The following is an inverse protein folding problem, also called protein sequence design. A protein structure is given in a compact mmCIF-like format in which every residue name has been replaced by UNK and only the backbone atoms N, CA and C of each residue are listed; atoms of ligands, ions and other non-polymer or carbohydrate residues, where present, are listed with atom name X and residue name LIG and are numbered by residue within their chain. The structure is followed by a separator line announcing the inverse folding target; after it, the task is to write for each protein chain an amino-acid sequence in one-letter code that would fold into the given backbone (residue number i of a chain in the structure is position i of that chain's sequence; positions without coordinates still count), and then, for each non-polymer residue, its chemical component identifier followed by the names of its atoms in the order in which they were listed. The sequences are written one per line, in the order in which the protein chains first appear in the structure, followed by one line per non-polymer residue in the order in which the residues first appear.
data_IF_641802346268
#
_entry.id   IF_641802346268
#
_cell.length_a   1.000
_cell.length_b   1.000
_cell.length_c   1.000
_cell.angle_alpha   90.00
_cell.angle_beta   90.00
_cell.angle_gamma   90.00
#
_symmetry.space_group_name_H-M   'P 1'
#
loop_
_entity.id
_entity.type
_entity.pdbx_description
1 polymer ?
#
# COMPACT_ATOMS: atom_id res chain seq x y z
N UNK A 1 -1.45 -19.44 5.83
CA UNK A 1 -1.36 -17.91 5.60
C UNK A 1 -2.39 -17.46 5.05
N UNK A 2 -3.73 -16.92 6.00
CA UNK A 2 -4.48 -16.54 5.22
C UNK A 2 -4.20 -15.47 4.59
N UNK A 3 -5.01 -14.43 3.22
CA UNK A 3 -4.77 -13.83 2.78
C UNK A 3 -4.54 -12.45 3.54
N UNK A 4 -5.08 -12.02 4.72
CA UNK A 4 -4.59 -11.35 5.89
C UNK A 4 -3.51 -11.13 6.39
N UNK A 5 -2.72 -12.34 6.70
CA UNK A 5 -1.86 -12.55 6.75
C UNK A 5 0.07 -11.68 5.56
N UNK A 6 -0.71 -11.73 4.77
CA UNK A 6 0.02 -11.50 3.57
C UNK A 6 -0.37 -10.14 3.63
N UNK A 7 -1.35 -9.12 3.79
CA UNK A 7 -2.28 -7.85 3.62
C UNK A 7 -1.37 -7.37 5.50
N UNK A 8 -1.27 -7.77 6.23
CA UNK A 8 -0.47 -7.47 7.59
C UNK A 8 0.45 -6.78 7.40
N UNK A 9 1.63 -7.86 6.54
CA UNK A 9 3.57 -7.94 6.40
C UNK A 9 3.88 -7.11 5.78
N UNK A 10 2.99 -6.63 4.68
CA UNK A 10 2.68 -5.84 3.46
C UNK A 10 2.87 -4.17 4.19
N UNK A 11 1.60 -4.41 4.74
CA UNK A 11 1.23 -2.95 6.33
C UNK A 11 2.67 -2.78 6.98
N UNK A 12 3.65 -3.84 7.37
CA UNK A 12 4.32 -3.64 8.22
C UNK A 12 6.26 -3.23 6.99
N UNK A 13 6.03 -3.74 5.88
CA UNK A 13 6.95 -3.17 5.21
C UNK A 13 6.66 -1.88 4.51
N UNK A 14 5.61 -1.56 4.20
CA UNK A 14 4.96 0.08 4.33
C UNK A 14 5.80 0.95 5.09
N UNK A 15 5.44 0.26 6.46
CA UNK A 15 5.89 1.44 7.44
C UNK A 15 7.33 1.32 8.16
N UNK A 16 7.82 0.17 8.08
CA UNK A 16 9.00 -0.09 8.46
C UNK A 16 10.42 0.67 7.24
N UNK A 17 10.02 0.48 6.02
CA UNK A 17 10.88 0.69 4.91
C UNK A 17 10.65 2.61 4.81
N UNK A 18 12.32 2.87 4.43
CA UNK A 18 12.22 4.11 4.21
C UNK A 18 11.40 4.45 2.44
N UNK A 19 11.19 6.02 3.01
CA UNK A 19 10.30 6.35 2.05
C UNK A 19 10.94 6.42 0.31
N UNK A 20 10.50 6.12 -0.64
CA UNK A 20 10.72 5.74 -1.97
C UNK A 20 11.74 4.61 -1.99
N UNK A 21 11.68 3.64 -1.07
CA UNK A 21 12.47 2.50 -1.18
C UNK A 21 11.83 1.84 -2.57
N UNK A 22 12.15 0.49 -3.09
CA UNK A 22 12.04 0.00 -3.96
C UNK A 22 11.29 -1.27 -3.05
N UNK A 23 11.27 -1.51 -2.03
CA UNK A 23 10.48 -2.41 -1.39
C UNK A 23 9.32 -1.99 -0.99
N UNK A 24 9.10 -0.71 -0.35
CA UNK A 24 7.80 0.19 -0.15
C UNK A 24 7.12 0.55 -1.19
N UNK A 25 7.83 0.49 -2.31
CA UNK A 25 6.78 0.72 -3.66
C UNK A 25 5.93 -0.91 -3.78
N UNK A 26 7.10 -1.93 -4.22
CA UNK A 26 6.51 -3.54 -4.30
C UNK A 26 5.15 -3.56 -3.39
N UNK A 27 5.26 -2.99 -1.83
CA UNK A 27 4.54 -3.51 -1.18
C UNK A 27 3.69 -2.64 -1.47
N UNK A 28 3.21 -1.35 -1.65
CA UNK A 28 2.17 -0.26 -2.20
C UNK A 28 1.23 -1.30 -3.39
N UNK A 29 2.25 -1.82 -4.07
CA UNK A 29 1.73 -2.50 -5.48
C UNK A 29 1.00 -3.96 -5.43
N UNK A 30 1.86 -4.50 -3.80
CA UNK A 30 1.10 -5.85 -3.38
C UNK A 30 -0.84 -5.84 -2.81
N UNK A 31 -0.54 -4.69 -1.99
CA UNK A 31 -1.46 -3.88 -1.25
C UNK A 31 -2.51 -3.47 -2.28
N UNK A 32 -2.52 -3.08 -3.61
CA UNK A 32 -3.19 -3.26 -3.93
C UNK A 32 -3.49 -3.91 -5.19
N UNK A 33 -3.22 -4.80 -5.27
CA UNK A 33 -3.65 -6.28 -6.03
C UNK A 33 -3.60 -7.06 -4.89
N UNK A 34 -3.67 -7.37 -3.29
CA UNK A 34 -4.60 -7.88 -2.33
C UNK A 34 -6.25 -7.68 -2.60
N UNK A 35 -6.28 -6.20 -2.91
CA UNK A 35 -7.82 -5.62 -2.48
C UNK A 35 -8.18 -5.73 -0.83
N UNK A 36 -9.46 -5.38 -0.50
CA UNK A 36 -10.07 -5.22 0.79
C UNK A 36 -9.96 -4.11 1.75
N UNK A 37 -11.23 -4.44 2.68
CA UNK A 37 -10.60 -2.87 3.17
C UNK A 37 -9.43 -2.70 4.57
N UNK A 38 -8.73 -3.77 4.43
CA UNK A 38 -7.55 -3.75 5.00
C UNK A 38 -6.31 -2.82 4.06
N UNK A 39 -6.45 -3.29 3.53
CA UNK A 39 -5.26 -2.92 1.81
C UNK A 39 -5.46 -1.02 1.96
N UNK A 40 -7.29 -1.25 1.01
CA UNK A 40 -7.32 0.39 1.15
C UNK A 40 -7.12 0.93 2.14
N UNK A 41 -7.58 1.13 3.39
CA UNK A 41 -7.01 1.76 4.71
C UNK A 41 -5.67 2.18 4.89
N UNK A 42 -4.78 1.25 4.89
CA UNK A 42 -3.67 1.41 4.96
C UNK A 42 -2.71 2.59 3.79
N UNK A 43 -3.24 1.73 2.54
CA UNK A 43 -3.09 3.05 1.33
C UNK A 43 -3.36 4.04 1.53
N UNK A 44 -4.61 4.21 2.43
CA UNK A 44 -4.91 5.82 2.24
C UNK A 44 -4.29 6.57 3.88
N UNK A 45 -4.20 5.57 4.63
CA UNK A 45 -3.07 6.30 5.29
C UNK A 45 -2.00 6.62 5.08
N UNK A 46 -1.10 6.03 4.24
CA UNK A 46 -0.27 6.10 3.61
C UNK A 46 -0.06 7.45 2.61
N UNK A 47 -0.86 7.31 1.65
CA UNK A 47 -1.63 8.63 0.74
C UNK A 47 -1.15 10.12 1.32
N UNK A 48 -2.08 9.80 2.74
CA UNK A 48 -2.64 10.71 3.35
C UNK A 48 -1.05 11.29 4.39
N UNK A 49 -0.03 10.50 4.99
CA UNK A 49 0.97 10.99 5.19
C UNK A 49 2.41 11.10 4.29
N UNK A 50 2.08 10.38 3.14
CA UNK A 50 3.35 10.66 1.83
C UNK A 50 3.05 12.41 1.73
N UNK A 51 4.09 13.02 1.42
CA UNK A 51 4.30 14.46 0.73
C UNK A 51 3.62 14.12 -0.72
N UNK A 52 2.32 14.81 -0.61
CA UNK A 52 1.92 15.21 -2.29
C UNK A 52 2.81 14.92 -3.31
N UNK A 53 2.59 14.64 -4.68
CA UNK A 53 3.93 14.22 -5.64
C UNK A 53 4.85 13.65 -5.51
N UNK A 54 5.23 13.01 -4.17
CA UNK A 54 6.22 11.85 -4.17
C UNK A 54 6.10 10.94 -4.97
N UNK A 55 6.86 9.74 -5.02
CA UNK A 55 6.62 8.23 -6.07
C UNK A 55 6.09 7.29 -5.34
N UNK A 56 6.45 7.63 -3.99
CA UNK A 56 5.25 6.63 -2.96
C UNK A 56 3.60 6.89 -2.69
N UNK A 57 3.73 8.57 -3.12
CA UNK A 57 2.27 8.68 -3.09
C UNK A 57 1.50 8.02 -4.12
N UNK A 58 2.34 9.29 -5.55
CA UNK A 58 1.87 8.14 -6.50
C UNK A 58 1.65 6.70 -6.72
N UNK A 59 2.60 6.30 -6.09
CA UNK A 59 2.26 4.13 -6.42
C UNK A 59 1.00 4.03 -4.94
N UNK A 60 1.13 4.66 -3.71
CA UNK A 60 -0.40 4.32 -2.97
C UNK A 60 -1.45 4.59 -3.92
N UNK A 61 -1.81 6.12 -4.92
CA UNK A 61 -2.79 6.39 -5.54
C UNK A 61 -2.95 5.32 -6.17
N UNK A 62 -1.95 4.85 -7.40
CA UNK A 62 -2.49 3.65 -8.30
C UNK A 62 -3.20 2.62 -7.73
N UNK A 63 -2.25 2.22 -6.45
CA UNK A 63 -2.24 0.65 -5.60
C UNK A 63 -4.10 0.95 -5.60
N UNK A 64 -4.52 2.04 -4.64
CA UNK A 64 -5.98 2.11 -4.15
C UNK A 64 -6.66 2.20 -5.02
N UNK A 65 -6.59 2.30 -6.07
CA UNK A 65 -7.56 2.27 -7.75
C UNK A 65 -7.49 0.80 -7.94
N UNK A 66 -6.47 0.08 -7.79
CA UNK A 66 -6.32 -1.39 -8.44
C UNK A 66 -7.04 -2.18 -6.96
N UNK A 67 -7.15 -1.66 -5.54
CA UNK A 67 -7.84 -2.34 -4.67
C UNK A 67 -9.18 -2.13 -4.48
N UNK A 68 -9.48 -0.68 -5.02
CA UNK A 68 -10.65 -0.29 -4.97
C UNK A 68 -11.55 -1.30 -6.33
N UNK A 69 -10.92 -1.84 -7.18
CA UNK A 69 -11.43 -2.75 -7.98
C UNK A 69 -11.94 -3.91 -7.62
N UNK A 70 -11.03 -4.52 -6.64
CA UNK A 70 -10.52 -5.76 -6.50
C UNK A 70 -11.27 -6.12 -4.38
N UNK A 71 -12.02 -4.94 -3.94
CA UNK A 71 -12.45 -4.86 -3.07
C UNK A 71 -13.71 -5.38 -3.16
#
# INVERSE_FOLDING_TARGET
MSNTDAVDYLVRVVKESSRCSAAQLAALEGLGEAGGNAAIDCLIAYANDASGGSSGHLAALRALGRAARNA
#
